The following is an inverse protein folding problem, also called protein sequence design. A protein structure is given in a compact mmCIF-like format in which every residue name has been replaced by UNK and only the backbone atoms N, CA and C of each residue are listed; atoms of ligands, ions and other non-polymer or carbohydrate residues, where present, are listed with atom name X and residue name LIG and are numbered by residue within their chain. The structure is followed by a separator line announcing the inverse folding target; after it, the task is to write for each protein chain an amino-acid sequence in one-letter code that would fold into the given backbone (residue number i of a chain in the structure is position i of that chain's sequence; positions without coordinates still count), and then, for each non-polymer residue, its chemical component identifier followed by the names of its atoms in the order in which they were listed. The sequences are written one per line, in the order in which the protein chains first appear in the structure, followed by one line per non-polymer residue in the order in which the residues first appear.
data_IF_329786804964
#
_entry.id   IF_329786804964
#
_cell.length_a   1.000
_cell.length_b   1.000
_cell.length_c   1.000
_cell.angle_alpha   90.00
_cell.angle_beta   90.00
_cell.angle_gamma   90.00
#
_symmetry.space_group_name_H-M   'P 1'
#
loop_
_entity.id
_entity.type
_entity.pdbx_description
1 polymer ?
#
# COMPACT_ATOMS: atom_id res chain seq x y z
N UNK A 1 6.99 1.19 2.79
CA UNK A 1 5.68 0.00 2.76
C UNK A 1 6.70 -1.48 2.42
N UNK A 2 5.86 -2.20 3.12
CA UNK A 2 7.11 -3.47 3.40
C UNK A 2 6.35 -4.37 2.86
N UNK A 3 6.46 -5.42 2.13
CA UNK A 3 6.38 -6.80 2.22
C UNK A 3 6.66 -7.62 3.42
N UNK A 4 5.34 -8.38 4.19
CA UNK A 4 5.41 -9.04 5.06
C UNK A 4 6.36 -10.56 4.87
N UNK A 5 6.43 -10.85 3.45
CA UNK A 5 6.55 -12.24 3.50
C UNK A 5 8.16 -12.19 2.73
N UNK A 6 9.20 -11.14 2.66
CA UNK A 6 10.26 -10.92 2.49
C UNK A 6 11.16 -9.95 2.93
N UNK A 7 10.27 -9.09 4.28
CA UNK A 7 11.07 -7.96 4.72
C UNK A 7 11.50 -6.73 3.57
N UNK A 8 10.86 -7.17 2.64
CA UNK A 8 11.73 -5.79 1.46
C UNK A 8 10.56 -4.77 1.69
N UNK A 9 11.34 -3.63 1.06
CA UNK A 9 10.59 -2.42 0.77
C UNK A 9 9.64 -2.73 -1.03
N UNK A 10 8.35 -2.07 -0.79
CA UNK A 10 7.54 -1.65 -2.35
C UNK A 10 8.52 -0.06 -2.93
N UNK A 11 8.87 -0.06 -3.88
CA UNK A 11 8.98 0.82 -4.49
C UNK A 11 8.05 1.23 -5.54
N UNK A 12 7.64 2.22 -5.28
CA UNK A 12 7.37 3.44 -6.34
C UNK A 12 7.53 3.03 -8.13
N UNK A 13 6.25 2.66 -8.85
CA UNK A 13 6.80 2.68 -10.03
C UNK A 13 5.25 3.05 -11.21
N UNK A 14 5.70 3.93 -12.56
CA UNK A 14 5.33 4.28 -13.46
C UNK A 14 5.10 3.63 -14.53
N UNK A 15 3.72 3.08 -14.83
CA UNK A 15 3.53 2.10 -15.94
C UNK A 15 2.60 3.27 -17.06
N UNK A 16 3.36 3.16 -18.12
CA UNK A 16 2.53 4.00 -18.98
C UNK A 16 1.97 3.60 -20.26
N UNK A 17 0.80 3.47 -20.81
CA UNK A 17 0.22 2.88 -21.53
C UNK A 17 -0.13 4.27 -22.62
N UNK A 18 -0.83 3.79 -24.25
CA UNK A 18 -1.05 5.60 -24.83
C UNK A 18 -1.65 6.47 -24.37
N UNK A 19 -2.82 6.27 -23.48
CA UNK A 19 -3.54 7.48 -22.75
C UNK A 19 -3.69 7.76 -21.52
N UNK A 20 -2.71 6.58 -20.77
CA UNK A 20 -2.92 6.74 -19.40
C UNK A 20 -1.31 6.56 -18.83
N UNK A 21 -1.21 7.17 -17.57
CA UNK A 21 -0.16 6.72 -17.07
C UNK A 21 -0.53 6.30 -15.72
N UNK A 22 -0.15 5.53 -14.96
CA UNK A 22 -0.09 4.84 -13.54
C UNK A 22 0.62 4.74 -12.39
N UNK A 23 0.53 4.79 -11.24
CA UNK A 23 1.34 5.03 -10.33
C UNK A 23 1.17 3.44 -9.31
N UNK A 24 2.31 2.75 -9.48
CA UNK A 24 2.01 1.13 -8.65
C UNK A 24 3.25 1.20 -7.86
N UNK A 25 2.95 0.44 -6.71
CA UNK A 25 3.95 0.21 -5.79
C UNK A 25 4.22 -1.49 -6.02
N UNK A 26 5.65 -1.99 -6.19
CA UNK A 26 6.29 -3.31 -6.39
C UNK A 26 6.72 -3.74 -5.21
N UNK A 27 6.60 -4.73 -4.40
CA UNK A 27 7.83 -5.45 -4.01
C UNK A 27 9.18 -5.25 -4.73
N UNK A 28 10.15 -4.85 -3.90
CA UNK A 28 11.68 -4.59 -4.59
C UNK A 28 11.84 -6.04 -5.40
N UNK A 29 11.82 -6.91 -4.97
CA UNK A 29 12.05 -8.45 -5.32
C UNK A 29 11.25 -8.60 -6.89
N UNK A 30 10.27 -8.10 -6.87
CA UNK A 30 9.65 -8.41 -8.02
C UNK A 30 10.07 -7.17 -9.44
N UNK A 31 11.23 -6.47 -9.01
CA UNK A 31 11.45 -5.34 -9.64
C UNK A 31 13.13 -5.75 -10.62
N UNK A 32 13.42 -6.66 -9.81
CA UNK A 32 14.83 -7.35 -10.11
C UNK A 32 14.62 -8.10 -11.45
N UNK A 33 13.98 -8.43 -12.28
CA UNK A 33 13.95 -9.37 -13.55
C UNK A 33 14.05 -10.77 -12.92
N UNK A 34 14.13 -11.04 -11.97
CA UNK A 34 14.30 -12.73 -11.29
C UNK A 34 12.94 -13.31 -11.11
N UNK A 35 12.44 -13.23 -11.55
CA UNK A 35 10.70 -13.84 -11.41
C UNK A 35 10.22 -13.24 -9.79
N UNK A 36 8.81 -12.85 -9.06
CA UNK A 36 8.56 -11.97 -8.29
C UNK A 36 8.62 -13.06 -7.06
N UNK A 37 9.84 -13.88 -6.16
CA UNK A 37 10.06 -15.13 -5.31
C UNK A 37 8.66 -14.61 -4.11
N UNK A 38 8.45 -13.90 -3.46
CA UNK A 38 7.84 -13.13 -2.61
C UNK A 38 6.65 -13.42 -2.95
N UNK A 39 6.17 -13.60 -4.20
CA UNK A 39 4.91 -13.55 -5.11
C UNK A 39 3.81 -12.31 -4.37
N UNK A 40 4.78 -11.40 -3.87
CA UNK A 40 3.94 -10.04 -3.72
C UNK A 40 2.87 -9.62 -4.58
N UNK A 41 1.60 -8.75 -4.19
CA UNK A 41 1.15 -8.32 -5.20
C UNK A 41 1.20 -6.74 -5.52
N UNK A 42 0.96 -6.27 -6.86
CA UNK A 42 1.48 -4.70 -7.17
C UNK A 42 0.12 -3.99 -6.94
N UNK A 43 0.65 -3.12 -6.14
CA UNK A 43 -0.16 -2.33 -5.33
C UNK A 43 -0.95 -1.13 -6.82
N UNK A 44 -1.65 -0.85 -6.85
CA UNK A 44 -2.15 0.69 -7.58
C UNK A 44 -2.22 1.74 -6.41
N UNK A 45 -1.28 3.11 -6.75
CA UNK A 45 -1.20 3.88 -5.54
C UNK A 45 -2.77 4.78 -5.64
N UNK A 46 -3.70 4.78 -6.96
CA UNK A 46 -4.59 5.60 -6.51
C UNK A 46 -5.96 4.64 -5.79
N UNK A 47 -5.36 3.45 -5.61
CA UNK A 47 -6.28 2.79 -4.89
C UNK A 47 -5.70 2.75 -3.33
N UNK A 48 -4.35 3.09 -2.88
CA UNK A 48 -4.03 3.12 -1.73
C UNK A 48 -4.36 4.72 -1.02
N UNK A 49 -4.52 5.36 -2.25
CA UNK A 49 -4.77 6.55 -1.61
C UNK A 49 -5.92 6.48 -1.25
N UNK A 50 -6.72 6.30 -1.69
CA UNK A 50 -8.60 5.70 -1.73
C UNK A 50 -8.57 5.15 -0.10
N UNK A 51 -7.77 4.11 0.36
CA UNK A 51 -7.80 3.84 1.22
C UNK A 51 -7.03 4.42 2.55
N UNK A 52 -6.41 5.12 2.37
CA UNK A 52 -5.55 5.87 3.27
C UNK A 52 -6.43 6.94 4.03
N UNK A 53 -7.18 8.00 2.53
CA UNK A 53 -8.49 8.58 3.11
C UNK A 53 -9.40 8.36 3.29
N UNK A 54 -9.96 7.38 3.10
CA UNK A 54 -11.12 6.46 3.82
C UNK A 54 -10.78 6.28 5.35
N UNK A 55 -9.61 5.97 5.71
CA UNK A 55 -9.20 5.54 7.21
C UNK A 55 -8.99 6.81 7.98
N UNK A 56 -8.34 7.60 7.07
CA UNK A 56 -7.85 9.77 7.88
C UNK A 56 -9.30 9.93 7.81
N UNK A 57 -10.34 9.69 7.60
CA UNK A 57 -11.63 10.26 6.61
C UNK A 57 -11.31 11.48 6.48
N UNK A 58 -10.43 11.84 5.45
CA UNK A 58 -10.17 12.94 4.92
C UNK A 58 -10.47 12.92 3.16
N UNK A 59 -11.54 14.48 2.85
CA UNK A 59 -12.12 14.18 1.87
C UNK A 59 -11.22 14.23 0.35
N UNK A 60 -9.99 14.39 0.30
CA UNK A 60 -8.48 14.97 -0.43
C UNK A 60 -7.48 14.74 0.24
N UNK A 61 -6.78 14.58 -0.55
CA UNK A 61 -5.34 13.92 -0.41
C UNK A 61 -4.03 15.03 0.84
N UNK A 62 -4.17 14.94 1.49
CA UNK A 62 -3.13 16.13 2.53
C UNK A 62 -1.59 15.28 3.13
N UNK A 63 -0.99 15.61 2.28
CA UNK A 63 0.89 14.88 2.57
C UNK A 63 1.03 15.07 3.94
N UNK A 64 0.72 16.12 4.59
CA UNK A 64 0.81 16.49 6.59
C UNK A 64 0.31 15.80 7.30
N UNK A 65 -1.27 15.81 7.20
CA UNK A 65 -1.98 14.61 7.54
C UNK A 65 -1.95 12.94 7.54
N UNK A 66 -1.38 12.55 6.02
CA UNK A 66 -1.13 11.29 6.15
C UNK A 66 0.45 10.92 6.86
N UNK A 67 1.52 12.33 6.66
CA UNK A 67 2.40 11.74 7.66
C UNK A 67 2.27 11.60 9.36
N UNK A 68 1.92 12.53 9.78
CA UNK A 68 0.99 12.79 11.02
C UNK A 68 0.54 11.75 11.67
N UNK A 69 -0.22 11.00 10.98
CA UNK A 69 -1.36 9.94 11.45
C UNK A 69 -0.49 8.48 10.91
N UNK A 70 -0.04 8.70 9.87
CA UNK A 70 0.73 7.13 9.55
C UNK A 70 1.66 6.88 9.55
N UNK A 71 2.41 5.87 10.38
CA UNK A 71 4.09 5.74 10.99
C UNK A 71 4.51 4.78 9.50
N UNK A 72 3.78 3.66 9.25
CA UNK A 72 4.14 2.63 8.12
C UNK A 72 3.08 1.90 7.72
N UNK A 73 3.43 0.98 6.59
CA UNK A 73 2.08 0.11 5.93
C UNK A 73 2.97 -0.95 5.47
N UNK A 74 2.44 -2.33 6.03
CA UNK A 74 2.98 -3.46 5.57
C UNK A 74 1.95 -4.19 4.76
N UNK A 75 2.50 -5.16 3.67
CA UNK A 75 1.36 -5.62 2.88
C UNK A 75 1.73 -6.72 2.66
N UNK A 76 0.89 -7.84 3.10
CA UNK A 76 0.63 -9.20 3.24
C UNK A 76 -0.15 -9.82 2.28
N UNK A 77 0.35 -11.12 2.43
CA UNK A 77 -0.78 -12.00 1.15
C UNK A 77 -2.03 -11.60 1.46
N UNK A 78 -2.81 -12.23 0.80
CA UNK A 78 -4.47 -12.11 0.32
C UNK A 78 -4.77 -10.75 0.61
N UNK A 79 -3.95 -10.26 -0.28
CA UNK A 79 -4.53 -8.65 -0.32
C UNK A 79 -4.70 -7.91 1.00
N UNK A 80 -4.34 -8.13 2.31
CA UNK A 80 -4.35 -7.44 3.13
C UNK A 80 -3.19 -6.40 3.42
N UNK A 81 -3.84 -5.02 4.21
CA UNK A 81 -2.56 -4.52 4.71
C UNK A 81 -2.51 -3.92 5.87
N UNK A 82 -1.62 -4.11 6.29
CA UNK A 82 -1.54 -3.74 8.11
C UNK A 82 -1.11 -2.18 7.78
N UNK A 83 -2.15 -1.46 8.54
CA UNK A 83 -1.60 0.47 8.72
C UNK A 83 -1.08 0.28 9.70
N UNK A 84 -0.15 1.06 10.44
CA UNK A 84 0.46 1.23 11.77
C UNK A 84 0.47 3.22 12.29
N UNK A 85 -0.46 3.58 12.59
CA UNK A 85 -0.71 4.60 13.21
C UNK A 85 0.37 5.23 14.06
N UNK A 86 0.92 6.64 13.91
CA UNK A 86 1.82 7.20 14.74
C UNK A 86 1.36 7.20 16.46
N UNK A 87 -0.15 7.27 16.85
CA UNK A 87 -0.66 7.08 17.93
C UNK A 87 -0.23 5.16 18.31
N UNK A 88 0.12 4.69 17.89
CA UNK A 88 0.64 3.04 18.23
C UNK A 88 -0.42 1.91 17.86
N UNK A 89 -1.66 2.35 17.30
CA UNK A 89 -2.43 1.39 17.25
C UNK A 89 -2.40 0.94 15.72
N UNK A 90 -2.85 0.07 15.27
CA UNK A 90 -2.80 -0.62 13.88
C UNK A 90 -3.83 -1.07 13.37
N UNK A 91 -4.43 -1.01 12.30
CA UNK A 91 -5.61 -1.17 11.46
C UNK A 91 -5.07 -1.71 10.34
N UNK A 92 -6.38 -3.12 10.31
CA UNK A 92 -5.86 -4.25 8.71
C UNK A 92 -7.20 -3.86 7.85
N UNK A 93 -6.84 -3.62 6.77
CA UNK A 93 -7.96 -3.06 5.62
C UNK A 93 -7.42 -4.71 4.79
N UNK A 94 -8.58 -4.94 3.54
CA UNK A 94 -8.22 -5.55 2.50
C UNK A 94 -8.16 -4.57 1.60
N UNK A 95 -7.48 -4.90 1.07
CA UNK A 95 -6.70 -3.63 -0.26
C UNK A 95 -8.32 -3.44 -1.54
N UNK A 96 -8.72 -5.00 -1.60
CA UNK A 96 -9.39 -5.02 -2.59
C UNK A 96 -11.35 -4.47 -2.33
N UNK A 97 -11.42 -4.18 -1.05
CA UNK A 97 -12.53 -3.48 -0.85
C UNK A 97 -12.44 -2.39 0.01
N UNK A 98 -11.23 -2.21 0.30
CA UNK A 98 -10.81 -0.96 1.21
C UNK A 98 -11.74 -1.28 2.74
N UNK A 99 -11.98 -1.95 3.14
CA UNK A 99 -12.76 -2.74 4.66
C UNK A 99 -11.56 -2.76 5.37
N UNK A 100 -12.07 -2.58 7.09
CA UNK A 100 -10.83 -2.89 7.68
C UNK A 100 -11.79 -4.02 8.34
N UNK A 101 -10.63 -5.01 8.27
CA UNK A 101 -11.16 -6.56 8.35
C UNK A 101 -10.93 -6.71 10.40
N UNK A 102 -12.01 -6.93 10.73
CA UNK A 102 -12.24 -7.55 12.23
C UNK A 102 -12.48 -9.16 12.27
N UNK A 103 -11.36 -9.16 13.48
CA UNK A 103 -11.51 -10.64 13.61
C UNK A 103 -12.70 -11.17 14.00
#
# INVERSE_FOLDING_TARGET
MTCTICGRNYHRRTRRLAHSTYKYWWCETATKGKGNPCHAHQLREENLHTIILRLLGLHAWDNQQVVDWIERIEASPNWLLTIHLNSGNTTMIDYRTGEEVTA
#
